data_IF_730427312056
#
_entry.id   IF_730427312056
#
_cell.length_a   1.000
_cell.length_b   1.000
_cell.length_c   1.000
_cell.angle_alpha   90.00
_cell.angle_beta   90.00
_cell.angle_gamma   90.00
#
_symmetry.space_group_name_H-M   'P 1'
#
loop_
_entity.id
_entity.type
_entity.pdbx_description
1 polymer ?
#
# COMPACT_ATOMS: atom_id res chain seq x y z
N UNK A 1 11.19 40.81 2.85
CA UNK A 1 11.04 39.25 2.20
C UNK A 1 12.80 38.98 2.36
N UNK A 2 12.86 38.49 3.70
CA UNK A 2 14.28 38.19 3.75
C UNK A 2 14.91 36.34 3.86
N UNK A 3 15.92 36.16 2.78
CA UNK A 3 16.20 35.17 2.34
C UNK A 3 17.20 34.37 3.38
N UNK A 4 16.52 33.35 4.08
CA UNK A 4 17.46 32.25 4.69
C UNK A 4 18.49 31.53 3.96
N UNK A 5 19.34 31.74 3.92
CA UNK A 5 20.83 31.08 3.52
C UNK A 5 21.19 29.73 4.13
N UNK A 6 21.21 29.02 2.89
CA UNK A 6 21.41 27.54 3.52
C UNK A 6 22.81 26.90 4.02
N UNK A 7 23.15 27.39 5.86
CA UNK A 7 24.26 27.20 5.61
C UNK A 7 24.62 25.71 4.98
N UNK A 8 26.22 25.41 4.25
CA UNK A 8 26.39 24.08 4.62
C UNK A 8 26.73 23.84 5.64
N UNK A 9 26.26 22.54 6.33
CA UNK A 9 26.39 22.03 7.19
C UNK A 9 28.20 20.96 6.65
N UNK A 10 29.11 21.28 7.39
CA UNK A 10 30.06 20.78 7.36
C UNK A 10 30.48 19.21 6.71
N UNK A 11 31.14 19.30 6.14
CA UNK A 11 31.54 17.62 5.13
C UNK A 11 32.20 16.81 6.19
N UNK A 12 31.40 15.76 6.09
CA UNK A 12 31.68 14.12 7.34
C UNK A 12 32.95 14.25 7.22
N UNK A 13 33.20 13.94 8.71
CA UNK A 13 34.96 13.43 8.79
C UNK A 13 34.67 12.38 7.93
N UNK A 14 35.93 12.28 7.64
CA UNK A 14 36.11 10.68 7.16
C UNK A 14 36.61 9.58 8.07
N UNK A 15 35.44 9.13 8.87
CA UNK A 15 35.59 7.75 9.57
C UNK A 15 36.19 6.77 9.44
N UNK A 16 37.34 5.91 9.97
CA UNK A 16 38.77 5.34 9.78
C UNK A 16 38.20 4.11 8.48
N UNK A 17 39.51 4.37 7.90
CA UNK A 17 39.51 2.63 7.25
C UNK A 17 38.21 1.55 7.68
N UNK A 18 37.39 1.60 6.36
CA UNK A 18 36.40 -0.12 7.37
C UNK A 18 37.37 -1.53 6.93
N UNK A 19 38.06 -1.70 7.98
CA UNK A 19 38.47 -3.10 8.33
C UNK A 19 37.64 -3.91 7.83
N UNK A 20 38.15 -4.49 6.54
CA UNK A 20 36.91 -5.92 6.49
C UNK A 20 37.95 -6.92 7.56
N UNK A 21 36.70 -7.83 8.30
CA UNK A 21 37.29 -9.10 8.82
C UNK A 21 37.12 -10.47 8.27
N UNK A 22 36.79 -10.20 6.72
CA UNK A 22 36.91 -11.50 6.09
C UNK A 22 37.77 -11.43 4.61
N UNK A 23 38.68 -12.84 5.05
CA UNK A 23 39.53 -12.63 3.79
C UNK A 23 39.31 -13.42 2.58
N UNK A 24 39.40 -12.28 1.90
CA UNK A 24 38.77 -12.87 0.00
C UNK A 24 39.40 -14.70 -0.05
N UNK A 25 38.53 -15.56 -0.43
CA UNK A 25 38.68 -16.55 -0.54
C UNK A 25 39.58 -16.63 -1.74
N UNK A 26 40.31 -17.62 -2.22
CA UNK A 26 41.24 -17.50 -3.81
C UNK A 26 40.41 -17.55 -4.95
N UNK A 27 40.73 -16.75 -5.99
CA UNK A 27 39.64 -17.19 -6.85
C UNK A 27 39.55 -18.62 -7.52
N UNK A 28 38.95 -19.14 -8.10
CA UNK A 28 38.93 -20.68 -8.55
C UNK A 28 39.65 -20.56 -9.96
N UNK A 29 40.23 -21.38 -10.32
CA UNK A 29 41.05 -21.85 -11.61
C UNK A 29 39.46 -21.43 -12.78
N UNK A 30 39.21 -20.93 -13.78
CA UNK A 30 38.37 -20.98 -14.50
C UNK A 30 38.19 -21.82 -15.56
N UNK A 31 38.86 -23.13 -15.57
CA UNK A 31 38.49 -24.06 -15.82
C UNK A 31 38.03 -25.07 -15.52
N UNK A 32 37.28 -25.21 -14.25
CA UNK A 32 36.91 -26.07 -13.21
C UNK A 32 35.31 -25.21 -12.98
N UNK A 33 34.83 -24.22 -13.56
CA UNK A 33 33.48 -24.18 -14.01
C UNK A 33 32.30 -24.33 -14.84
N UNK A 34 33.13 -25.36 -15.68
CA UNK A 34 31.90 -25.57 -16.75
C UNK A 34 31.32 -27.19 -16.80
N UNK A 35 31.59 -28.22 -15.60
CA UNK A 35 31.23 -29.65 -15.82
C UNK A 35 30.19 -29.66 -14.62
N UNK A 36 29.47 -28.60 -14.11
CA UNK A 36 28.74 -28.72 -12.77
C UNK A 36 27.54 -27.96 -13.04
N UNK A 37 27.11 -27.47 -14.06
CA UNK A 37 25.86 -27.23 -14.82
C UNK A 37 24.89 -28.57 -14.33
N UNK A 38 24.85 -28.68 -13.09
CA UNK A 38 23.70 -29.55 -13.16
C UNK A 38 22.22 -28.86 -13.42
N UNK A 39 21.72 -28.66 -14.09
CA UNK A 39 20.34 -28.18 -14.11
C UNK A 39 19.44 -28.32 -13.04
N UNK A 40 19.52 -26.94 -12.83
CA UNK A 40 18.59 -26.37 -11.17
C UNK A 40 17.45 -26.75 -12.22
N UNK A 41 16.33 -27.47 -11.41
CA UNK A 41 15.11 -27.84 -12.20
C UNK A 41 14.30 -26.33 -11.96
N UNK A 42 14.20 -25.83 -13.03
CA UNK A 42 13.18 -24.54 -13.27
C UNK A 42 12.47 -24.15 -12.23
N UNK A 43 11.89 -24.00 -11.03
CA UNK A 43 10.78 -23.96 -10.09
C UNK A 43 9.73 -23.57 -10.46
N UNK A 44 8.84 -24.96 -10.43
CA UNK A 44 7.87 -25.20 -10.69
C UNK A 44 7.55 -24.37 -11.53
N UNK A 45 6.62 -24.23 -12.65
CA UNK A 45 5.66 -23.28 -13.20
C UNK A 45 4.31 -23.52 -12.24
N UNK A 46 4.92 -21.99 -10.95
CA UNK A 46 3.67 -21.76 -10.70
C UNK A 46 2.31 -21.49 -12.12
N UNK A 47 1.98 -22.05 -12.48
CA UNK A 47 0.73 -21.47 -13.40
C UNK A 47 0.51 -19.97 -13.05
N UNK A 48 0.63 -19.04 -13.62
CA UNK A 48 0.35 -17.58 -13.13
C UNK A 48 -1.34 -17.96 -14.09
N UNK A 49 -1.78 -18.35 -12.93
CA UNK A 49 -3.20 -18.07 -12.87
C UNK A 49 -3.37 -16.77 -13.80
N UNK A 50 -3.92 -16.46 -15.10
CA UNK A 50 -3.73 -14.90 -15.75
C UNK A 50 -4.48 -14.57 -14.81
N UNK A 51 -3.84 -13.48 -13.80
CA UNK A 51 -4.52 -12.67 -13.13
C UNK A 51 -5.35 -11.50 -13.76
N UNK A 52 -6.62 -12.05 -14.30
CA UNK A 52 -6.96 -10.80 -14.88
C UNK A 52 -6.98 -9.85 -14.48
N UNK A 53 -6.71 -8.85 -14.73
CA UNK A 53 -5.92 -7.32 -14.04
C UNK A 53 -6.93 -6.64 -13.71
N UNK A 54 -8.60 -6.98 -13.75
CA UNK A 54 -9.43 -6.31 -14.10
C UNK A 54 -10.10 -6.95 -12.61
N UNK A 55 -11.15 -6.06 -12.12
CA UNK A 55 -11.63 -6.27 -10.72
C UNK A 55 -13.24 -7.27 -11.62
N UNK A 56 -13.63 -8.12 -11.37
CA UNK A 56 -15.39 -8.43 -12.24
C UNK A 56 -16.11 -7.26 -12.10
N UNK A 57 -17.11 -7.04 -12.80
CA UNK A 57 -17.94 -6.14 -13.34
C UNK A 57 -18.73 -6.09 -11.85
N UNK A 58 -19.43 -7.41 -11.87
CA UNK A 58 -20.12 -7.74 -10.79
C UNK A 58 -20.02 -7.07 -9.14
N UNK A 59 -18.26 -7.33 -8.87
CA UNK A 59 -17.91 -6.57 -7.61
C UNK A 59 -17.51 -5.56 -8.05
N UNK A 60 -17.65 -4.43 -9.16
CA UNK A 60 -17.64 -3.71 -9.36
C UNK A 60 -18.62 -2.56 -8.82
N UNK A 61 -19.86 -3.23 -9.81
CA UNK A 61 -21.44 -2.81 -9.03
C UNK A 61 -21.72 -3.17 -7.59
N UNK A 62 -21.12 -3.78 -7.10
CA UNK A 62 -21.58 -4.14 -5.47
C UNK A 62 -20.72 -3.26 -4.53
N UNK A 63 -19.32 -3.00 -5.16
CA UNK A 63 -18.63 -1.47 -4.09
C UNK A 63 -19.27 -0.36 -4.87
N UNK A 64 -19.91 -0.12 -5.73
CA UNK A 64 -20.38 1.13 -5.66
C UNK A 64 -21.64 1.13 -5.08
N UNK A 65 -22.26 0.50 -5.14
CA UNK A 65 -23.77 0.19 -4.37
C UNK A 65 -23.46 0.07 -3.15
N UNK A 66 -22.13 -0.53 -2.20
CA UNK A 66 -22.01 -0.04 -0.76
C UNK A 66 -21.47 0.92 -0.44
N UNK A 67 -21.08 1.88 -1.36
CA UNK A 67 -20.82 3.21 -1.35
C UNK A 67 -21.88 4.31 -1.47
N UNK A 68 -22.84 3.78 -1.58
CA UNK A 68 -23.87 4.83 -2.12
C UNK A 68 -23.75 5.56 -3.35
N UNK A 69 -23.21 5.29 -4.42
CA UNK A 69 -22.14 6.35 -5.04
C UNK A 69 -21.56 7.41 -4.84
N UNK A 70 -20.69 7.24 -3.42
CA UNK A 70 -19.96 8.61 -3.24
C UNK A 70 -18.89 7.87 -2.78
N UNK A 71 -17.72 8.93 -2.85
CA UNK A 71 -16.05 8.42 -2.81
C UNK A 71 -15.72 8.01 -1.26
N UNK A 72 -15.59 6.48 -1.09
CA UNK A 72 -15.07 6.19 0.27
C UNK A 72 -14.12 7.36 1.27
N UNK A 73 -13.27 7.95 0.65
CA UNK A 73 -12.19 8.79 0.82
C UNK A 73 -12.85 10.12 0.94
N UNK A 74 -13.53 10.67 0.45
CA UNK A 74 -13.83 12.43 0.65
C UNK A 74 -15.74 12.88 0.90
N UNK A 75 -16.31 11.14 0.40
CA UNK A 75 -17.80 11.87 0.65
C UNK A 75 -18.32 12.22 -0.61
N UNK A 76 -17.71 12.77 -1.94
CA UNK A 76 -18.21 13.41 -2.76
C UNK A 76 -18.72 12.37 -3.75
N UNK A 77 -19.58 12.79 -4.83
CA UNK A 77 -20.09 11.74 -5.85
C UNK A 77 -19.26 11.59 -6.58
N UNK A 78 -19.30 10.13 -6.97
CA UNK A 78 -18.91 9.27 -8.00
C UNK A 78 -19.57 9.34 -9.15
N UNK A 79 -18.75 9.96 -10.25
CA UNK A 79 -19.35 9.77 -11.78
C UNK A 79 -19.37 8.23 -12.03
N UNK A 80 -20.65 7.80 -12.40
CA UNK A 80 -20.56 5.88 -12.42
C UNK A 80 -19.50 5.38 -13.75
N UNK A 81 -19.10 6.05 -14.44
CA UNK A 81 -18.01 5.68 -15.27
C UNK A 81 -16.99 6.51 -15.38
N UNK A 82 -16.83 6.90 -13.81
CA UNK A 82 -14.99 7.65 -13.73
C UNK A 82 -14.63 7.12 -12.14
N UNK A 83 -15.16 5.90 -12.15
CA UNK A 83 -14.67 5.98 -10.75
C UNK A 83 -13.89 4.73 -10.66
N UNK A 84 -12.67 4.10 -9.64
CA UNK A 84 -12.21 2.99 -9.24
C UNK A 84 -12.42 2.07 -8.30
N UNK A 85 -12.32 1.44 -8.06
CA UNK A 85 -12.33 -0.12 -7.12
C UNK A 85 -11.30 -0.63 -6.95
N UNK A 86 -10.51 0.33 -5.42
CA UNK A 86 -9.22 0.17 -5.65
C UNK A 86 -9.08 -1.40 -4.12
N UNK A 87 -8.25 -1.76 -4.09
CA UNK A 87 -7.88 -2.68 -3.45
C UNK A 87 -7.20 -2.23 -2.10
N UNK A 88 -7.81 -2.78 -0.51
CA UNK A 88 -7.25 -1.83 0.51
C UNK A 88 -6.10 -3.06 0.56
N UNK A 89 -5.76 -4.08 0.57
CA UNK A 89 -4.77 -5.16 0.94
C UNK A 89 -4.48 -5.30 -0.42
N UNK A 90 -3.62 -4.58 -0.84
CA UNK A 90 -2.67 -4.94 -1.83
C UNK A 90 -2.42 -6.30 -2.29
N UNK A 91 -2.83 -6.61 -3.82
CA UNK A 91 -2.55 -7.33 -4.76
C UNK A 91 -1.28 -8.39 -4.65
N UNK A 92 -0.61 -7.49 -4.62
CA UNK A 92 1.11 -8.12 -4.59
C UNK A 92 1.24 -8.44 -2.99
N UNK A 93 0.12 -8.50 -2.24
CA UNK A 93 0.48 -8.52 -0.87
C UNK A 93 -0.86 -10.07 -0.33
N UNK A 94 -1.03 -11.01 -1.43
CA UNK A 94 -2.28 -11.56 -0.96
C UNK A 94 -3.41 -11.03 -1.28
N UNK A 95 -3.89 -9.74 -1.65
CA UNK A 95 -5.32 -9.35 -1.64
C UNK A 95 -5.96 -9.65 -2.44
N UNK A 96 -7.39 -10.19 -2.12
CA UNK A 96 -8.31 -10.72 -3.10
C UNK A 96 -9.46 -9.96 -3.49
N UNK A 97 -9.95 -9.95 -4.91
CA UNK A 97 -11.18 -9.16 -5.14
C UNK A 97 -12.65 -9.88 -4.87
N UNK A 98 -12.32 -9.07 -3.37
CA UNK A 98 -13.67 -9.45 -2.35
C UNK A 98 -13.91 -8.09 -1.82
N UNK A 99 -15.24 -8.20 -1.13
CA UNK A 99 -15.98 -6.78 -1.62
C UNK A 99 -15.23 -6.09 -0.17
N UNK A 100 -15.11 -6.84 0.86
CA UNK A 100 -13.73 -6.32 1.73
C UNK A 100 -13.23 -5.51 1.90
N UNK A 101 -12.38 -6.04 0.54
CA UNK A 101 -10.96 -5.42 0.60
C UNK A 101 -10.84 -4.30 -0.93
N UNK A 102 -12.26 -4.22 -0.92
CA UNK A 102 -11.93 -2.65 -2.41
C UNK A 102 -13.11 -1.71 -1.07
N UNK A 103 -12.57 -0.58 -2.32
CA UNK A 103 -13.24 0.68 -1.84
C UNK A 103 -13.53 1.25 -3.11
N UNK A 104 -14.31 2.13 -3.01
CA UNK A 104 -15.05 3.06 -4.10
C UNK A 104 -14.12 4.84 -3.77
N UNK A 105 -13.43 5.21 -5.21
CA UNK A 105 -12.25 5.94 -5.16
C UNK A 105 -12.56 7.09 -6.70
N UNK A 106 -12.56 7.82 -6.39
CA UNK A 106 -12.26 8.75 -7.37
C UNK A 106 -10.91 8.21 -7.91
N UNK A 107 -10.70 8.54 -9.45
CA UNK A 107 -9.01 8.33 -9.81
C UNK A 107 -7.94 9.32 -9.09
N UNK A 108 -8.33 10.58 -8.91
CA UNK A 108 -7.42 11.24 -8.04
C UNK A 108 -7.41 11.12 -6.77
N UNK A 109 -7.98 10.65 -5.86
CA UNK A 109 -8.07 9.82 -4.53
C UNK A 109 -7.71 8.81 -5.01
N UNK A 110 -7.34 8.10 -5.72
CA UNK A 110 -6.80 6.77 -5.80
C UNK A 110 -4.97 6.86 -5.99
N UNK A 111 -4.98 7.47 -7.49
CA UNK A 111 -3.68 7.76 -7.82
C UNK A 111 -3.07 9.43 -7.84
N UNK A 112 -3.89 10.53 -7.40
CA UNK A 112 -3.63 11.39 -7.46
C UNK A 112 -2.22 12.08 -6.10
N UNK A 113 -1.63 12.59 -6.69
CA UNK A 113 -0.63 13.29 -5.39
C UNK A 113 -1.45 13.48 -3.97
N UNK A 114 -2.27 13.36 -3.73
CA UNK A 114 -3.09 13.56 -2.70
C UNK A 114 -3.65 12.39 -2.50
N UNK A 115 -3.57 10.99 -3.16
CA UNK A 115 -3.96 10.26 -3.10
C UNK A 115 -3.68 8.28 -2.40
N UNK A 116 -4.14 7.61 -2.38
CA UNK A 116 -4.07 6.69 -1.19
C UNK A 116 -2.34 5.84 -1.78
N UNK A 117 -2.27 5.72 -2.81
CA UNK A 117 -1.03 5.24 -3.52
C UNK A 117 0.08 5.98 -3.04
N UNK A 118 -0.28 7.75 -3.05
CA UNK A 118 1.11 8.52 -2.86
C UNK A 118 1.00 8.81 -1.61
N UNK A 119 0.06 8.66 -0.42
CA UNK A 119 0.13 8.57 0.74
C UNK A 119 -0.15 7.65 1.46
N UNK A 120 0.74 6.71 1.56
CA UNK A 120 0.46 5.21 1.62
C UNK A 120 0.46 5.17 3.41
N UNK A 121 1.38 6.08 4.59
CA UNK A 121 0.99 6.27 6.02
C UNK A 121 -0.08 6.80 6.22
N UNK A 122 -0.78 7.55 5.78
CA UNK A 122 -2.33 8.71 6.08
C UNK A 122 -3.22 7.35 5.71
N UNK A 123 -2.64 6.93 4.28
CA UNK A 123 -3.73 5.64 3.72
C UNK A 123 -3.98 4.35 4.79
N UNK A 124 -3.07 4.01 5.01
CA UNK A 124 -3.62 2.79 6.43
C UNK A 124 -3.44 3.41 7.77
N UNK A 125 -3.44 4.55 8.35
CA UNK A 125 -4.27 5.00 9.27
C UNK A 125 -5.64 5.18 8.94
N UNK A 126 -6.04 5.49 8.35
CA UNK A 126 -7.26 6.10 7.71
C UNK A 126 -7.89 4.48 7.24
N UNK A 127 -7.23 3.68 6.94
CA UNK A 127 -7.66 2.42 6.95
C UNK A 127 -8.13 2.20 5.06
N UNK A 128 -7.81 3.30 4.31
CA UNK A 128 -7.89 3.30 2.68
C UNK A 128 -6.96 1.87 2.19
N UNK A 129 -5.98 1.69 3.10
CA UNK A 129 -5.06 0.42 2.81
C UNK A 129 -4.91 -0.34 4.12
N UNK A 130 -4.65 -1.86 4.12
CA UNK A 130 -4.71 -2.46 4.83
C UNK A 130 -3.07 -3.15 4.88
N UNK A 131 -2.61 -3.20 6.15
CA UNK A 131 -0.95 -3.57 6.12
C UNK A 131 -1.18 -5.12 5.46
N UNK A 132 -0.29 -6.06 4.88
CA UNK A 132 -0.10 -7.12 4.55
C UNK A 132 0.00 -8.22 4.97
N UNK A 133 0.17 -8.20 6.38
CA UNK A 133 -0.26 -8.89 7.73
C UNK A 133 -1.82 -9.04 8.47
N UNK A 134 -2.72 -8.07 8.13
CA UNK A 134 -3.56 -7.80 8.26
C UNK A 134 -5.10 -8.24 7.61
N UNK A 135 -6.05 -8.38 8.29
CA UNK A 135 -7.38 -9.14 7.56
C UNK A 135 -8.51 -7.82 7.42
N UNK A 136 -8.20 -7.38 5.85
CA UNK A 136 -9.56 -6.41 5.71
C UNK A 136 -10.76 -6.64 6.54
N UNK A 137 -11.20 -7.25 6.98
CA UNK A 137 -12.33 -7.60 7.57
C UNK A 137 -12.31 -7.00 8.79
N UNK A 138 -11.24 -7.12 9.82
CA UNK A 138 -10.99 -6.48 11.13
C UNK A 138 -10.00 -5.65 10.87
N UNK A 139 -10.41 -4.36 9.77
CA UNK A 139 -9.63 -3.45 9.74
C UNK A 139 -10.78 -2.32 9.49
N UNK A 140 -11.28 -1.31 10.06
CA UNK A 140 -11.94 -0.15 9.98
C UNK A 140 -11.36 0.80 8.68
N UNK A 141 -12.77 1.67 8.46
CA UNK A 141 -12.12 2.59 6.82
C UNK A 141 -12.91 3.79 7.48
N UNK A 142 -12.23 4.78 8.18
CA UNK A 142 -12.54 6.37 8.25
C UNK A 142 -12.88 6.79 6.90
N UNK A 143 -14.78 6.40 6.57
CA UNK A 143 -15.17 7.05 5.49
C UNK A 143 -15.43 8.31 5.88
N UNK A 144 -14.98 8.85 4.69
CA UNK A 144 -15.34 10.49 4.55
C UNK A 144 -14.57 11.79 5.75
N UNK A 145 -13.64 10.76 5.86
CA UNK A 145 -13.04 11.42 6.68
C UNK A 145 -13.96 11.75 8.41
N UNK A 146 -15.01 11.02 8.28
CA UNK A 146 -15.65 11.52 9.26
C UNK A 146 -16.03 10.38 10.41
N UNK A 147 -16.49 9.03 9.76
CA UNK A 147 -16.93 7.73 10.99
C UNK A 147 -15.96 6.84 10.44
N UNK A 148 -15.93 6.32 11.41
CA UNK A 148 -15.21 4.87 11.39
C UNK A 148 -16.18 3.59 10.78
N UNK A 149 -16.08 2.98 9.85
CA UNK A 149 -17.14 1.91 9.12
C UNK A 149 -15.94 0.68 8.86
N UNK A 150 -16.94 -0.56 9.16
CA UNK A 150 -16.11 -1.99 8.48
C UNK A 150 -17.09 -2.10 7.02
N UNK A 151 -16.37 -2.40 6.10
CA UNK A 151 -17.06 -3.02 5.11
C UNK A 151 -17.54 -4.65 4.97
N UNK A 152 -18.58 -4.92 5.73
CA UNK A 152 -18.87 -5.83 5.82
C UNK A 152 -19.84 -6.27 4.27
N UNK A 153 -18.89 -6.91 3.09
CA UNK A 153 -19.56 -7.67 2.45
C UNK A 153 -20.43 -6.10 1.40
N UNK A 154 -21.64 -5.95 1.03
CA UNK A 154 -22.87 -4.93 0.42
C UNK A 154 -22.84 -4.12 1.71
N UNK A 155 -22.82 -3.56 3.08
CA UNK A 155 -23.50 -2.98 3.72
C UNK A 155 -21.51 -1.84 4.33
N UNK A 156 -22.21 -0.90 5.17
CA UNK A 156 -20.95 -0.72 6.41
C UNK A 156 -21.72 -0.82 7.38
N UNK A 157 -20.53 -1.48 8.52
CA UNK A 157 -21.26 -0.91 9.80
C UNK A 157 -20.21 -0.06 10.61
N UNK A 158 -20.83 0.52 11.77
CA UNK A 158 -19.83 1.73 12.51
C UNK A 158 -19.52 0.86 13.23
N UNK A 159 -18.40 1.35 13.57
CA UNK A 159 -17.52 0.65 14.67
C UNK A 159 -16.51 1.80 14.90
N UNK A 160 -15.97 1.35 16.47
CA UNK A 160 -14.30 1.82 16.23
C UNK A 160 -13.48 1.80 15.53
N UNK A 161 -12.04 2.26 15.24
CA UNK A 161 -11.38 2.49 14.89
C UNK A 161 -9.94 0.76 15.56
N UNK A 162 -9.44 0.64 14.86
CA UNK A 162 -8.34 -0.15 15.47
C UNK A 162 -7.37 0.11 16.26
N UNK A 163 -6.79 -0.45 17.25
CA UNK A 163 -6.13 0.01 17.89
C UNK A 163 -4.68 0.54 16.94
N UNK A 164 -4.19 0.11 16.46
CA UNK A 164 -3.08 0.32 15.78
C UNK A 164 -2.96 1.25 14.83
N UNK A 165 -4.31 1.60 14.26
CA UNK A 165 -4.47 2.61 13.54
C UNK A 165 -4.82 4.22 14.36
N UNK A 166 -4.79 3.87 15.88
CA UNK A 166 -5.25 5.29 16.23
C UNK A 166 -3.13 5.71 16.96
N UNK A 167 -2.58 4.24 17.01
CA UNK A 167 -1.03 4.78 17.07
C UNK A 167 -0.67 5.59 15.64
N UNK A 168 -0.95 5.14 13.95
CA UNK A 168 -0.93 5.36 13.21
C UNK A 168 -1.14 7.16 13.26
N UNK A 169 -2.35 7.37 13.52
CA UNK A 169 -3.08 8.69 13.57
C UNK A 169 -2.22 9.67 14.64
N UNK A 170 -1.55 8.92 15.48
CA UNK A 170 -0.64 9.77 16.39
C UNK A 170 0.48 10.19 15.82
N UNK A 171 1.07 9.16 15.14
CA UNK A 171 2.46 9.68 14.25
C UNK A 171 2.39 10.32 13.25
N UNK A 172 0.82 10.15 12.62
CA UNK A 172 1.09 11.41 11.64
C UNK A 172 1.15 12.90 12.23
N UNK A 173 0.55 13.10 13.29
CA UNK A 173 0.10 14.43 14.26
C UNK A 173 1.65 15.31 14.40
N UNK A 174 2.52 14.39 14.73
CA UNK A 174 3.84 14.90 15.77
C UNK A 174 4.34 15.27 14.15
N UNK A 175 4.36 14.75 13.40
CA UNK A 175 5.28 15.09 12.14
C UNK A 175 5.21 16.21 11.40
N UNK A 176 3.94 16.68 11.72
CA UNK A 176 3.54 18.21 11.37
C UNK A 176 3.48 18.63 9.49
N UNK A 177 2.96 16.75 8.88
CA UNK A 177 2.55 17.33 8.01
C UNK A 177 1.86 18.18 7.39
N UNK A 178 1.70 19.48 7.22
CA UNK A 178 0.63 20.65 6.73
C UNK A 178 0.31 20.49 5.49
N UNK A 179 -0.87 19.65 5.50
CA UNK A 179 -1.73 19.78 4.50
C UNK A 179 -1.95 20.73 3.56
#
# INVERSE_FOLDING_TARGET
MKRTGLHRRSPLRATGQLQRHTSLSPARPVEDAVADVQRIPLRRHVHLRRCTSRIPRQLRAAVYDRAEGTCDMCGRWLQPDLWEANHRLMRSQGGRDALINLVALHPACHRGPQGVHHRPAWAYANGLLVPARRDPQQWPVLRHGLIWQMPLGRTWADCDPHPDQLERLADLDEDGDAA
#
